data_IF_703350135365
#
_entry.id   IF_703350135365
#
_cell.length_a   1.000
_cell.length_b   1.000
_cell.length_c   1.000
_cell.angle_alpha   90.00
_cell.angle_beta   90.00
_cell.angle_gamma   90.00
#
_symmetry.space_group_name_H-M   'P 1'
#
loop_
_entity.id
_entity.type
_entity.pdbx_description
1 polymer ?
#
# COMPACT_ATOMS: atom_id res chain seq x y z
N UNK A 1 37.30 3.94 -2.77
CA UNK A 1 35.44 4.52 -3.13
C UNK A 1 34.23 3.82 -2.82
N UNK A 2 34.28 2.94 -1.42
CA UNK A 2 33.17 1.59 -1.01
C UNK A 2 32.11 2.76 -0.29
N UNK A 3 32.21 4.05 0.44
CA UNK A 3 31.72 3.95 1.85
C UNK A 3 30.56 5.01 1.10
N UNK A 4 30.51 5.36 0.01
CA UNK A 4 29.32 6.55 -0.56
C UNK A 4 27.91 5.35 -0.88
N UNK A 5 28.39 4.45 -2.28
CA UNK A 5 27.82 3.47 -2.34
C UNK A 5 27.00 2.55 -1.18
N UNK A 6 27.91 2.25 -0.13
CA UNK A 6 27.47 1.17 0.48
C UNK A 6 26.80 1.70 1.74
N UNK A 7 26.58 4.02 1.62
CA UNK A 7 25.88 4.54 2.27
C UNK A 7 24.09 4.85 1.79
N UNK A 8 24.31 4.78 0.58
CA UNK A 8 23.18 5.15 -0.85
C UNK A 8 22.55 3.71 -0.20
N UNK A 9 23.41 2.58 -0.03
CA UNK A 9 22.05 1.24 -0.49
C UNK A 9 21.51 1.27 1.21
N UNK A 10 22.05 1.56 1.82
CA UNK A 10 21.71 1.92 3.20
C UNK A 10 19.74 3.08 3.43
N UNK A 11 20.17 3.92 2.81
CA UNK A 11 19.71 5.21 2.68
C UNK A 11 18.05 5.06 1.57
N UNK A 12 18.64 3.74 0.51
CA UNK A 12 17.49 3.39 -0.96
C UNK A 12 16.57 2.40 -0.31
N UNK A 13 16.86 1.49 0.87
CA UNK A 13 16.24 0.78 1.35
C UNK A 13 15.11 1.88 2.16
N UNK A 14 15.74 2.45 2.66
CA UNK A 14 14.55 3.40 4.06
C UNK A 14 13.84 4.54 2.86
N UNK A 15 14.45 4.64 2.19
CA UNK A 15 13.27 5.68 1.05
C UNK A 15 12.56 5.17 0.35
N UNK A 16 12.90 3.89 0.02
CA UNK A 16 12.33 2.88 -0.96
C UNK A 16 10.76 2.50 0.37
N UNK A 17 11.52 2.15 1.29
CA UNK A 17 10.33 2.17 2.36
C UNK A 17 9.32 3.24 2.73
N UNK A 18 9.93 4.02 2.94
CA UNK A 18 8.98 5.61 3.37
C UNK A 18 7.77 5.60 2.00
N UNK A 19 8.59 5.01 0.87
CA UNK A 19 7.50 5.17 -0.21
C UNK A 19 6.60 4.46 -0.65
N UNK A 20 6.89 3.59 -0.04
CA UNK A 20 6.38 2.22 -0.31
C UNK A 20 4.92 2.37 0.84
N UNK A 21 5.28 2.89 2.46
CA UNK A 21 3.96 2.70 3.18
C UNK A 21 3.45 3.77 3.00
N UNK A 22 3.51 5.05 2.30
CA UNK A 22 3.25 6.12 1.76
C UNK A 22 1.65 5.73 0.66
N UNK A 23 2.39 4.85 -0.55
CA UNK A 23 1.76 4.34 -1.58
C UNK A 23 0.22 3.30 -0.58
N UNK A 24 1.20 2.05 -0.06
CA UNK A 24 0.21 1.60 0.49
C UNK A 24 -0.63 1.88 1.79
N UNK A 25 -0.70 2.79 2.09
CA UNK A 25 -1.64 3.58 2.92
C UNK A 25 -2.71 4.76 1.76
N UNK A 26 -2.11 4.97 0.52
CA UNK A 26 -3.06 5.59 0.11
C UNK A 26 -3.60 4.32 -1.12
N UNK A 27 -3.55 3.26 -1.53
CA UNK A 27 -3.60 2.23 -1.93
C UNK A 27 -5.16 1.37 -0.92
N UNK A 28 -5.04 1.49 0.75
CA UNK A 28 -5.58 0.91 1.47
C UNK A 28 -7.16 2.02 1.44
N UNK A 29 -7.12 3.44 1.68
CA UNK A 29 -8.37 4.18 1.53
C UNK A 29 -8.94 4.03 0.32
N UNK A 30 -8.28 4.08 -0.83
CA UNK A 30 -8.79 4.11 -2.23
C UNK A 30 -9.76 2.84 -2.63
N UNK A 31 -9.12 1.97 -1.87
CA UNK A 31 -9.83 0.00 -1.92
C UNK A 31 -10.99 0.20 -0.72
N UNK A 32 -10.88 0.90 0.06
CA UNK A 32 -12.05 1.22 1.18
C UNK A 32 -13.33 1.97 0.77
N UNK A 33 -12.85 2.87 0.08
CA UNK A 33 -13.67 4.37 -0.11
C UNK A 33 -14.65 4.03 -1.51
N UNK A 34 -14.45 2.95 -2.40
CA UNK A 34 -14.61 3.02 -3.40
C UNK A 34 -15.03 2.15 -4.28
N UNK A 35 -15.93 1.53 -5.01
CA UNK A 35 -16.59 0.23 -6.13
C UNK A 35 -15.28 0.88 -7.09
N UNK A 36 -14.09 1.15 -7.02
CA UNK A 36 -13.40 1.68 -8.23
C UNK A 36 -12.32 0.13 -8.31
N UNK A 37 -12.59 -0.17 -9.69
CA UNK A 37 -11.68 -1.07 -10.23
C UNK A 37 -9.70 -1.41 -9.67
N UNK A 38 -9.56 -2.21 -9.79
CA UNK A 38 -7.85 -2.45 -8.86
C UNK A 38 -7.11 -1.79 -9.34
N UNK A 39 -7.12 -2.07 -11.06
CA UNK A 39 -6.13 -1.03 -11.93
C UNK A 39 -6.06 0.35 -11.98
N UNK A 40 -7.37 1.33 -11.66
CA UNK A 40 -7.40 2.61 -11.03
C UNK A 40 -6.95 3.05 -9.94
N UNK A 41 -7.32 2.15 -8.53
CA UNK A 41 -5.98 1.95 -7.22
C UNK A 41 -4.73 1.61 -7.86
N UNK A 42 -4.32 0.74 -8.66
CA UNK A 42 -2.83 0.91 -8.92
C UNK A 42 -2.29 1.83 -9.72
N UNK A 43 -2.63 2.86 -10.79
CA UNK A 43 -2.36 3.74 -11.33
C UNK A 43 -2.13 5.23 -10.25
N UNK A 44 -3.40 4.88 -9.72
CA UNK A 44 -3.42 6.00 -8.69
C UNK A 44 -2.24 6.16 -7.73
N UNK A 45 -1.52 5.00 -7.29
CA UNK A 45 -0.86 4.89 -6.41
C UNK A 45 0.79 4.63 -7.13
N UNK A 46 0.92 5.25 -8.41
CA UNK A 46 1.76 5.16 -9.23
C UNK A 46 2.42 3.59 -9.38
N UNK A 47 1.95 2.92 -9.22
CA UNK A 47 2.51 1.63 -10.05
C UNK A 47 1.52 1.50 -11.19
N UNK A 48 2.11 1.35 -12.68
CA UNK A 48 2.08 0.99 -13.65
C UNK A 48 1.70 -1.06 -14.12
N UNK A 49 2.35 -1.92 -13.21
CA UNK A 49 1.81 -3.53 -12.86
C UNK A 49 0.58 -3.68 -11.92
N UNK A 50 -0.59 -4.12 -12.46
CA UNK A 50 -1.73 -4.15 -11.18
C UNK A 50 -1.04 -5.41 -10.70
N UNK A 51 -0.53 -6.25 -11.25
CA UNK A 51 0.19 -8.06 -10.74
C UNK A 51 0.91 -7.57 -10.02
N UNK A 52 2.00 -6.82 -10.05
CA UNK A 52 2.88 -6.33 -9.36
C UNK A 52 2.60 -5.28 -8.01
N UNK A 53 1.26 -4.25 -7.82
CA UNK A 53 0.66 -3.94 -6.96
C UNK A 53 0.04 -4.81 -6.42
N UNK A 54 -1.02 -5.36 -6.96
CA UNK A 54 -1.54 -6.83 -6.00
C UNK A 54 -0.25 -8.12 -4.89
N UNK A 55 1.07 -8.28 -5.94
CA UNK A 55 1.73 -8.97 -4.78
C UNK A 55 2.07 -7.80 -3.78
N UNK A 56 2.40 -6.90 -4.22
CA UNK A 56 2.76 -5.61 -2.84
C UNK A 56 1.76 -5.67 -1.76
N UNK A 57 0.55 -5.25 -2.64
CA UNK A 57 0.20 -5.15 -0.94
C UNK A 57 -0.25 -6.53 -0.47
N UNK A 58 -0.56 -7.22 -0.84
CA UNK A 58 -0.61 -8.77 -0.16
C UNK A 58 0.67 -8.96 0.66
N UNK A 59 1.53 -8.63 0.33
CA UNK A 59 2.92 -8.89 0.80
C UNK A 59 2.86 -7.44 2.33
N UNK A 60 2.26 -6.84 2.28
CA UNK A 60 2.27 -5.57 3.23
C UNK A 60 1.39 -5.83 3.96
N UNK A 61 -0.19 -5.65 3.85
CA UNK A 61 -1.45 -6.13 4.31
C UNK A 61 -1.78 -7.73 4.94
N UNK A 62 -1.02 -8.59 4.09
CA UNK A 62 -1.53 -10.10 4.62
C UNK A 62 -2.54 -10.68 3.79
N UNK A 63 -3.27 -9.80 3.19
CA UNK A 63 -4.43 -9.91 2.08
C UNK A 63 -4.45 -9.04 0.66
N UNK A 64 -4.89 -9.92 0.01
CA UNK A 64 -5.06 -9.32 -1.29
C UNK A 64 -6.18 -7.71 -1.87
N UNK A 65 -5.92 -7.15 -2.29
CA UNK A 65 -6.92 -5.57 -2.07
C UNK A 65 -8.49 -6.03 -2.07
N UNK A 66 -8.98 -7.40 -3.22
CA UNK A 66 -10.63 -7.50 -2.97
C UNK A 66 -10.64 -8.23 -1.76
N UNK A 67 -9.54 -9.45 -0.61
CA UNK A 67 -10.37 -9.39 0.59
C UNK A 67 -10.11 -8.30 1.32
N UNK A 68 -9.32 -7.39 1.08
CA UNK A 68 -9.08 -6.33 2.06
C UNK A 68 -10.35 -5.58 2.24
N UNK A 69 -11.14 -5.17 0.85
CA UNK A 69 -12.32 -4.73 0.74
C UNK A 69 -12.67 -5.21 1.51
N UNK A 70 -13.62 -6.39 0.61
CA UNK A 70 -14.64 -7.83 1.59
C UNK A 70 -14.62 -7.29 3.24
N UNK A 71 -13.60 -7.61 3.28
CA UNK A 71 -13.29 -7.72 5.11
C UNK A 71 -13.37 -6.55 5.73
N UNK A 72 -13.02 -5.45 4.93
CA UNK A 72 -13.22 -3.87 5.76
C UNK A 72 -14.26 -2.86 5.39
N UNK A 73 -14.81 -3.27 4.17
CA UNK A 73 -16.00 -2.32 3.82
C UNK A 73 -17.39 -1.89 4.77
N UNK A 74 -17.32 -2.89 5.16
CA UNK A 74 -18.85 -3.50 6.15
C UNK A 74 -18.32 -3.34 7.61
N UNK A 75 -17.55 -2.68 8.27
CA UNK A 75 -17.17 -2.37 9.89
C UNK A 75 -17.22 -0.96 9.79
N UNK A 76 -18.31 -0.59 10.81
CA UNK A 76 -18.36 0.85 11.94
C UNK A 76 -17.39 1.51 11.29
N UNK A 77 -17.79 2.36 10.83
CA UNK A 77 -16.55 3.87 10.42
C UNK A 77 -16.07 4.42 11.49
N UNK A 78 -15.68 3.87 12.27
CA UNK A 78 -15.51 3.92 13.77
C UNK A 78 -14.18 3.01 13.58
N UNK A 79 -14.30 1.73 13.14
CA UNK A 79 -13.35 0.80 13.50
C UNK A 79 -12.22 0.83 12.39
N UNK A 80 -12.53 2.10 11.05
CA UNK A 80 -12.11 2.16 9.65
C UNK A 80 -11.22 2.60 10.12
N UNK A 81 -11.44 3.60 10.74
CA UNK A 81 -10.47 4.93 11.51
C UNK A 81 -9.51 4.52 11.87
N UNK A 82 -9.90 3.46 13.20
CA UNK A 82 -8.72 2.99 14.24
C UNK A 82 -7.71 1.99 13.10
N UNK A 83 -8.09 1.56 12.39
CA UNK A 83 -7.29 0.41 11.40
C UNK A 83 -6.47 1.62 10.47
N UNK A 84 -6.85 2.63 10.14
CA UNK A 84 -6.38 3.47 9.44
C UNK A 84 -4.98 4.33 9.89
N UNK A 85 -5.37 4.17 11.29
CA UNK A 85 -4.53 5.23 12.33
C UNK A 85 -3.18 4.53 13.44
N UNK A 86 -3.46 3.78 13.19
CA UNK A 86 -2.79 2.16 13.84
C UNK A 86 -1.79 0.83 13.04
N UNK A 87 -2.45 1.20 11.47
CA UNK A 87 -0.97 0.80 10.47
C UNK A 87 -0.91 1.63 9.77
#
# INVERSE_FOLDING_TARGET
>A
EVTIRKKLENENTNFYRILLDARMQKAARLVLDSDTHINKVSYAVGMSSVSYFIKLFSDYYGLTPKQFHLKYKHRNTGEKAAFMLYN
#
